data_IF_061721333047
#
_entry.id   IF_061721333047
#
_cell.length_a   1.000
_cell.length_b   1.000
_cell.length_c   1.000
_cell.angle_alpha   90.00
_cell.angle_beta   90.00
_cell.angle_gamma   90.00
#
_symmetry.space_group_name_H-M   'P 1'
#
loop_
_entity.id
_entity.type
_entity.pdbx_description
1 polymer ?
#
# COMPACT_ATOMS: atom_id res chain seq x y z
N UNK A 1 0.77 -12.75 17.25
CA UNK A 1 -0.26 -12.16 16.74
C UNK A 1 0.54 -10.76 16.12
N UNK A 2 -0.20 -10.42 14.52
CA UNK A 2 0.23 -8.91 14.20
C UNK A 2 -0.65 -8.14 14.41
N UNK A 3 0.05 -7.09 14.25
CA UNK A 3 -0.60 -5.76 14.64
C UNK A 3 -1.23 -5.30 13.58
N UNK A 4 -2.51 -4.86 13.53
CA UNK A 4 -3.55 -4.78 12.25
C UNK A 4 -4.06 -3.12 12.20
N UNK A 5 -2.97 -2.40 10.83
CA UNK A 5 -3.09 -1.15 10.94
C UNK A 5 -3.52 -0.28 9.31
N UNK A 6 -3.25 0.52 9.13
CA UNK A 6 -3.57 1.06 7.48
C UNK A 6 -1.92 1.37 7.62
N UNK A 7 -1.75 0.80 6.02
CA UNK A 7 -0.60 0.64 5.67
C UNK A 7 0.38 2.04 4.79
N UNK A 8 -0.51 2.73 4.29
CA UNK A 8 -0.43 3.96 3.48
C UNK A 8 1.15 3.77 1.97
N UNK A 9 1.30 2.52 1.80
CA UNK A 9 2.24 2.35 1.05
C UNK A 9 2.01 2.49 -0.43
N UNK A 10 0.86 2.46 -1.32
CA UNK A 10 -0.14 2.24 -2.23
C UNK A 10 -0.41 4.31 -2.64
N UNK A 11 -0.48 4.85 -1.41
CA UNK A 11 -1.38 6.57 -1.29
C UNK A 11 0.35 7.07 -1.62
N UNK A 12 1.13 6.79 -0.60
CA UNK A 12 2.82 6.94 -1.01
C UNK A 12 3.39 7.13 -2.54
N UNK A 13 2.76 5.71 -2.84
CA UNK A 13 3.98 5.03 -4.00
C UNK A 13 3.01 6.40 -5.18
N UNK A 14 1.50 5.93 -4.93
CA UNK A 14 0.90 6.98 -6.14
C UNK A 14 1.67 8.51 -6.34
N UNK A 15 1.50 9.20 -5.07
CA UNK A 15 2.07 10.47 -4.60
C UNK A 15 3.23 10.83 -4.98
N UNK A 16 4.63 10.17 -4.87
CA UNK A 16 5.77 10.56 -4.37
C UNK A 16 6.43 9.78 -6.02
N UNK A 17 6.03 8.54 -6.51
CA UNK A 17 6.76 7.47 -7.50
C UNK A 17 6.85 6.10 -6.24
N UNK A 18 7.29 4.98 -6.74
CA UNK A 18 7.49 3.71 -6.15
C UNK A 18 8.70 3.72 -5.10
N UNK A 19 10.03 4.69 -5.63
CA UNK A 19 11.20 4.43 -5.51
C UNK A 19 11.32 5.29 -4.07
N UNK A 20 10.53 6.40 -3.76
CA UNK A 20 10.67 7.79 -2.72
C UNK A 20 9.71 6.67 -1.72
N UNK A 21 8.77 6.11 -2.23
CA UNK A 21 7.73 5.26 -0.92
C UNK A 21 8.13 4.65 -0.61
N UNK A 22 9.20 3.50 -1.26
CA UNK A 22 10.00 2.51 -0.48
C UNK A 22 11.12 3.24 0.56
N UNK A 23 11.60 4.32 0.51
CA UNK A 23 12.17 5.47 1.16
C UNK A 23 11.77 5.52 2.67
N UNK A 24 10.48 5.96 2.36
CA UNK A 24 9.63 6.79 2.71
C UNK A 24 8.93 5.42 4.17
N UNK A 25 8.36 4.72 3.36
CA UNK A 25 7.75 3.31 4.35
C UNK A 25 9.05 2.72 5.10
N UNK A 26 10.46 2.70 4.99
CA UNK A 26 11.28 2.25 5.62
C UNK A 26 11.95 2.93 6.85
N UNK A 27 11.23 4.24 6.69
CA UNK A 27 11.77 5.07 7.84
C UNK A 27 10.69 5.57 8.83
N UNK A 28 9.31 5.04 8.23
CA UNK A 28 8.09 4.79 9.05
C UNK A 28 8.28 3.59 9.63
N UNK A 29 8.96 2.53 8.73
CA UNK A 29 8.87 1.57 9.93
C UNK A 29 9.81 1.41 10.51
N UNK A 30 11.10 2.16 10.52
CA UNK A 30 11.99 2.28 11.66
C UNK A 30 11.68 3.00 13.24
N UNK A 31 10.75 4.02 12.67
CA UNK A 31 10.26 4.71 14.01
C UNK A 31 9.14 4.08 14.47
N UNK A 32 8.67 2.89 13.87
CA UNK A 32 7.83 1.86 14.43
C UNK A 32 8.28 1.59 15.55
N UNK A 33 9.57 0.63 14.95
CA UNK A 33 9.87 -0.12 15.61
C UNK A 33 10.98 0.56 16.86
N UNK A 34 11.65 1.28 16.74
CA UNK A 34 12.23 2.13 17.83
C UNK A 34 11.83 3.13 18.53
N UNK A 35 10.64 3.49 18.10
CA UNK A 35 10.04 4.78 19.13
C UNK A 35 8.54 4.40 19.85
N UNK A 36 7.58 3.10 19.00
CA UNK A 36 6.72 3.04 19.42
C UNK A 36 6.80 1.43 19.64
N UNK A 37 7.98 1.13 19.60
CA UNK A 37 8.16 -0.66 20.24
C UNK A 37 7.18 -1.69 18.81
N UNK A 38 6.41 -1.49 18.11
CA UNK A 38 5.66 -2.14 16.52
C UNK A 38 6.87 -2.65 16.17
N UNK A 39 6.46 -4.04 15.69
CA UNK A 39 7.20 -4.89 14.31
C UNK A 39 8.27 -5.64 14.49
N UNK A 40 8.89 -4.77 15.80
CA UNK A 40 10.56 -5.55 16.14
C UNK A 40 11.95 -5.54 15.17
N UNK A 41 13.22 -5.38 15.98
CA UNK A 41 14.31 -4.72 15.10
C UNK A 41 14.65 -5.65 14.15
N UNK A 42 14.77 -6.92 14.41
CA UNK A 42 14.97 -8.39 13.45
C UNK A 42 14.10 -8.91 12.45
N UNK A 43 12.66 -8.23 13.18
CA UNK A 43 11.62 -7.89 12.03
C UNK A 43 11.58 -6.86 10.88
N UNK A 44 12.73 -6.21 11.48
CA UNK A 44 12.35 -4.96 10.11
C UNK A 44 12.32 -4.81 8.69
N UNK A 45 13.41 -6.21 8.47
CA UNK A 45 13.82 -6.44 7.01
C UNK A 45 12.27 -7.18 6.60
N UNK A 46 11.86 -7.75 6.77
CA UNK A 46 10.57 -8.31 7.07
C UNK A 46 9.64 -7.55 6.52
N UNK A 47 9.41 -6.60 7.84
CA UNK A 47 8.39 -5.40 7.53
C UNK A 47 8.84 -4.65 6.32
N UNK A 48 9.72 -3.61 6.22
CA UNK A 48 9.94 -3.35 4.95
C UNK A 48 9.74 -3.82 3.48
N UNK A 49 10.44 -5.35 3.54
CA UNK A 49 10.27 -6.15 2.48
C UNK A 49 8.44 -6.18 1.88
N UNK A 50 7.42 -6.73 2.94
CA UNK A 50 5.76 -6.97 3.15
C UNK A 50 5.44 -5.36 2.96
N UNK A 51 5.81 -4.11 3.35
CA UNK A 51 4.69 -3.22 3.56
C UNK A 51 5.39 -1.98 2.19
N UNK A 52 6.92 -1.78 2.50
CA UNK A 52 7.66 -1.34 1.59
C UNK A 52 7.89 -1.99 -0.19
N UNK A 53 8.14 -2.58 -0.34
CA UNK A 53 8.36 -3.27 -1.53
C UNK A 53 7.21 -3.98 -2.11
N UNK A 54 6.99 -4.76 -1.40
CA UNK A 54 5.53 -5.89 -1.73
C UNK A 54 3.84 -4.90 -1.75
N UNK A 55 3.92 -3.98 -1.24
CA UNK A 55 2.58 -3.18 -1.06
C UNK A 55 3.23 -1.91 -1.75
N UNK A 56 4.17 -1.55 -1.45
CA UNK A 56 4.25 0.10 -2.36
C UNK A 56 5.21 -0.20 -3.81
N UNK A 57 6.10 -0.71 -4.29
CA UNK A 57 6.52 -0.86 -5.06
C UNK A 57 5.96 -1.45 -5.76
N UNK A 58 5.61 -2.80 -5.39
CA UNK A 58 5.21 -4.16 -6.54
C UNK A 58 3.67 -3.79 -7.12
N UNK A 59 2.89 -3.56 -6.01
CA UNK A 59 1.28 -3.63 -6.19
C UNK A 59 1.73 -1.71 -7.25
N UNK A 60 2.37 -1.40 -6.92
CA UNK A 60 2.13 0.11 -7.83
C UNK A 60 2.51 -0.13 -9.21
N UNK A 61 3.31 -0.82 -9.66
CA UNK A 61 3.42 -1.38 -11.07
C UNK A 61 2.97 -2.57 -11.27
N UNK A 62 2.24 -3.79 -10.71
CA UNK A 62 1.49 -4.55 -11.41
C UNK A 62 0.10 -4.37 -11.36
N UNK A 63 -0.34 -3.52 -10.55
CA UNK A 63 -1.80 -2.99 -10.15
C UNK A 63 -1.81 -1.72 -10.71
N UNK A 64 -1.75 -0.55 -10.34
CA UNK A 64 -1.22 0.38 -10.34
C UNK A 64 -1.62 1.17 -11.80
N UNK A 65 -0.26 0.85 -12.46
CA UNK A 65 -0.39 1.41 -13.79
C UNK A 65 -0.39 0.48 -15.02
N UNK A 66 -1.03 -0.68 -14.97
CA UNK A 66 -2.29 -1.12 -15.99
C UNK A 66 -2.92 -0.69 -15.72
N UNK A 67 -4.36 -0.65 -15.02
CA UNK A 67 -5.44 -0.26 -14.65
C UNK A 67 -5.30 1.41 -14.75
N UNK A 68 -4.36 1.85 -14.45
CA UNK A 68 -4.19 3.71 -14.93
C UNK A 68 -4.12 3.60 -16.74
N UNK A 69 -3.81 3.12 -17.27
CA UNK A 69 -3.68 2.67 -18.86
C UNK A 69 -5.13 3.04 -19.22
N UNK A 70 -5.97 2.18 -18.21
CA UNK A 70 -7.50 1.27 -19.20
C UNK A 70 -8.21 2.58 -18.67
N UNK A 71 -8.56 2.38 -17.03
CA UNK A 71 -9.59 3.36 -16.35
C UNK A 71 -9.03 4.92 -15.86
N UNK A 72 -7.96 5.09 -15.96
CA UNK A 72 -7.53 6.66 -15.19
C UNK A 72 -8.10 7.75 -15.86
N UNK A 73 -8.78 7.50 -17.32
CA UNK A 73 -8.42 8.81 -18.16
C UNK A 73 -9.86 10.10 -17.65
N UNK A 74 -10.48 9.68 -16.39
CA UNK A 74 -11.31 10.63 -16.01
C UNK A 74 -10.76 10.51 -14.40
N UNK A 75 -11.11 11.84 -13.88
CA UNK A 75 -10.93 11.93 -12.05
C UNK A 75 -11.37 10.49 -11.44
N UNK A 76 -12.80 10.18 -11.75
CA UNK A 76 -13.28 9.15 -11.15
C UNK A 76 -12.36 7.63 -11.40
N UNK A 77 -12.48 7.63 -12.86
CA UNK A 77 -11.62 6.50 -12.84
C UNK A 77 -10.08 6.46 -12.16
N UNK A 78 -9.47 7.26 -12.37
CA UNK A 78 -8.39 7.89 -10.90
C UNK A 78 -8.29 7.61 -9.77
N UNK A 79 -9.42 7.56 -9.09
CA UNK A 79 -9.59 7.20 -8.21
C UNK A 79 -9.68 5.95 -8.06
N UNK A 80 -10.69 5.33 -8.72
CA UNK A 80 -11.07 3.83 -8.45
C UNK A 80 -10.01 3.33 -8.81
N UNK A 81 -8.82 3.18 -9.91
CA UNK A 81 -7.51 2.53 -9.94
C UNK A 81 -6.77 2.65 -8.54
N UNK A 82 -6.87 3.89 -7.80
CA UNK A 82 -5.86 3.93 -6.27
C UNK A 82 -6.54 3.44 -5.53
N UNK A 83 -8.00 3.20 -5.72
CA UNK A 83 -8.96 2.61 -4.45
C UNK A 83 -8.61 1.38 -4.79
N UNK A 84 -8.50 0.57 -5.54
CA UNK A 84 -8.17 -0.60 -5.75
C UNK A 84 -6.64 -1.20 -5.91
N UNK A 85 -5.90 -0.17 -5.97
CA UNK A 85 -4.19 -0.39 -5.66
C UNK A 85 -4.10 -0.57 -3.97
N UNK A 86 -4.74 0.55 -3.62
CA UNK A 86 -4.43 0.49 -1.87
C UNK A 86 -5.38 -0.69 -1.51
N UNK A 87 -6.25 -1.00 -1.91
CA UNK A 87 -6.72 -2.21 -1.57
C UNK A 87 -5.94 -3.80 -1.49
N UNK A 88 -5.34 -3.94 -2.51
CA UNK A 88 -4.52 -5.24 -2.92
C UNK A 88 -3.26 -4.79 -2.52
N UNK A 89 -2.17 -3.45 -1.88
CA UNK A 89 -1.37 -3.39 -1.29
C UNK A 89 -1.76 -4.20 -0.08
N UNK A 90 -2.61 -3.63 1.35
CA UNK A 90 -2.89 -4.26 1.69
C UNK A 90 -3.08 -6.17 2.06
N UNK A 91 -3.52 -6.12 1.12
CA UNK A 91 -4.55 -7.44 1.26
C UNK A 91 -3.11 -8.42 0.68
N UNK A 92 -2.49 -8.00 -0.77
CA UNK A 92 -1.32 -8.94 -0.89
C UNK A 92 -0.26 -9.02 0.14
N UNK A 93 -0.12 -8.11 0.83
CA UNK A 93 1.26 -7.66 1.58
C UNK A 93 0.96 -8.38 2.96
N UNK A 94 0.09 -8.37 3.42
CA UNK A 94 -0.49 -9.57 4.41
C UNK A 94 -0.39 -10.80 4.14
N UNK A 95 -0.81 -11.71 2.66
CA UNK A 95 -0.57 -12.87 2.43
C UNK A 95 0.73 -13.06 2.69
N UNK A 96 1.53 -12.63 2.13
CA UNK A 96 3.35 -12.37 1.69
C UNK A 96 3.77 -12.78 3.23
N UNK A 97 3.13 -11.81 4.44
CA UNK A 97 3.88 -11.92 6.10
C UNK A 97 3.00 -12.90 6.07
N UNK A 98 2.08 -13.40 5.80
CA UNK A 98 1.54 -14.95 6.88
C UNK A 98 2.44 -16.50 5.68
N UNK A 99 3.21 -16.16 4.68
CA UNK A 99 3.74 -17.13 4.29
C UNK A 99 4.73 -17.11 4.86
N UNK A 100 5.67 -15.72 5.69
CA UNK A 100 6.89 -15.85 5.70
C UNK A 100 6.87 -16.53 7.50
N UNK A 101 5.61 -16.01 7.63
CA UNK A 101 5.19 -16.46 9.29
C UNK A 101 5.40 -17.96 9.17
N UNK A 102 4.82 -18.53 8.15
CA UNK A 102 4.99 -19.91 8.27
C UNK A 102 5.93 -20.68 7.67
N UNK A 103 7.23 -20.33 7.12
CA UNK A 103 8.14 -20.51 6.15
C UNK A 103 9.11 -20.29 7.59
N UNK A 104 9.37 -19.31 8.56
CA UNK A 104 10.15 -18.91 10.05
C UNK A 104 9.68 -20.15 11.18
N UNK A 105 8.62 -20.82 10.73
CA UNK A 105 7.91 -22.25 11.84
C UNK A 105 7.23 -21.37 13.05
N UNK A 106 7.04 -20.02 12.46
CA UNK A 106 6.70 -18.98 13.94
C UNK A 106 4.93 -19.35 14.08
N UNK A 107 4.80 -19.42 13.17
CA UNK A 107 2.88 -19.98 12.92
C UNK A 107 2.15 -21.12 11.51
N UNK A 108 1.77 -22.27 12.00
CA UNK A 108 1.31 -22.94 10.42
C UNK A 108 0.65 -21.99 9.69
N UNK A 109 0.57 -22.33 8.51
CA UNK A 109 -0.17 -21.71 7.43
C UNK A 109 -1.18 -21.94 7.56
N UNK A 110 -2.09 -22.84 8.08
CA UNK A 110 -3.43 -22.86 7.89
C UNK A 110 -3.80 -21.85 8.90
N UNK A 111 -3.13 -21.56 9.76
CA UNK A 111 -3.95 -20.40 10.97
C UNK A 111 -3.36 -18.96 10.49
N UNK A 112 -2.16 -18.52 9.72
CA UNK A 112 -1.68 -17.70 9.70
C UNK A 112 -2.28 -17.08 8.53
N UNK A 113 -2.72 -17.91 7.22
CA UNK A 113 -2.83 -17.47 6.38
C UNK A 113 -4.90 -16.88 6.13
N UNK A 114 -5.56 -17.63 6.73
CA UNK A 114 -6.79 -17.27 6.94
C UNK A 114 -7.02 -15.83 8.19
N UNK A 115 -6.32 -15.84 9.31
CA UNK A 115 -6.12 -14.74 10.20
C UNK A 115 -5.85 -13.51 9.44
N UNK A 116 -4.58 -13.55 8.66
CA UNK A 116 -3.98 -12.18 8.29
C UNK A 116 -4.75 -11.70 7.05
N UNK A 117 -5.30 -12.76 5.89
CA UNK A 117 -5.92 -12.22 5.08
C UNK A 117 -7.33 -12.18 4.68
N UNK A 118 -8.03 -12.65 5.94
CA UNK A 118 -9.20 -12.26 6.12
C UNK A 118 -9.29 -10.56 7.13
N UNK A 119 -8.37 -10.50 8.14
CA UNK A 119 -8.66 -9.42 8.80
C UNK A 119 -8.08 -8.16 7.96
N UNK A 120 -6.85 -8.36 6.69
CA UNK A 120 -6.53 -6.94 5.79
C UNK A 120 -6.89 -7.44 4.78
N UNK A 121 -8.24 -7.49 4.56
CA UNK A 121 -9.39 -7.82 3.28
C UNK A 121 -10.57 -6.53 3.73
N UNK A 122 -10.45 -6.63 5.27
CA UNK A 122 -11.11 -5.60 5.41
C UNK A 122 -10.95 -4.44 5.74
N UNK A 123 -9.46 -3.87 6.11
CA UNK A 123 -8.55 -3.39 6.52
C UNK A 123 -8.29 -2.57 5.33
N UNK A 124 -8.10 -3.53 4.41
CA UNK A 124 -7.70 -2.81 2.96
C UNK A 124 -9.37 -1.77 2.62
N UNK A 125 -10.51 -1.95 2.80
CA UNK A 125 -11.11 -1.51 2.45
C UNK A 125 -11.49 0.23 2.86
N UNK A 126 -10.78 -0.05 4.17
CA UNK A 126 -10.84 1.65 5.05
C UNK A 126 -9.59 2.27 4.10
N UNK A 127 -8.17 1.09 4.15
CA UNK A 127 -7.26 2.19 3.08
C UNK A 127 -7.64 2.44 1.72
N UNK A 128 -8.58 1.93 1.09
CA UNK A 128 -8.68 2.18 -0.41
C UNK A 128 -9.50 3.55 -0.22
N UNK A 129 -10.21 3.90 0.70
CA UNK A 129 -11.52 5.03 1.24
C UNK A 129 -10.83 6.15 1.43
N UNK A 130 -9.55 5.93 2.65
CA UNK A 130 -8.47 6.98 2.97
C UNK A 130 -7.91 7.15 1.96
N UNK A 131 -6.80 6.37 1.15
CA UNK A 131 -6.42 6.72 0.01
C UNK A 131 -6.84 7.40 -1.09
N UNK A 132 -8.96 7.09 -1.14
CA UNK A 132 -9.39 7.71 -2.49
C UNK A 132 -9.86 9.15 -1.87
N UNK A 133 -9.75 9.38 -0.76
CA UNK A 133 -10.43 10.78 0.08
C UNK A 133 -9.13 11.96 -0.06
N UNK A 134 -7.80 11.49 -0.10
CA UNK A 134 -7.03 11.98 0.59
C UNK A 134 -5.89 12.33 -0.86
N UNK A 135 -6.26 11.56 -2.19
CA UNK A 135 -6.00 11.75 -3.61
C UNK A 135 -7.04 12.58 -3.85
N UNK A 136 -8.49 12.21 -3.69
CA UNK A 136 -9.37 13.09 -4.29
C UNK A 136 -8.95 14.88 -3.49
N UNK A 137 -8.90 15.07 -2.33
CA UNK A 137 -8.52 16.44 -1.79
C UNK A 137 -7.65 16.40 -2.27
N UNK A 138 -6.02 16.25 -2.51
CA UNK A 138 -4.83 16.61 -3.54
C UNK A 138 -5.39 17.52 -4.67
N UNK A 139 -5.93 16.24 -5.62
CA UNK A 139 -6.52 16.70 -7.21
C UNK A 139 -7.56 17.39 -6.97
N UNK A 140 -7.86 18.31 -6.02
CA UNK A 140 -8.88 19.71 -5.93
C UNK A 140 -8.17 20.85 -5.44
N UNK A 141 -7.07 20.69 -4.87
CA UNK A 141 -6.36 21.79 -4.18
C UNK A 141 -4.76 21.67 -4.50
N UNK A 142 -3.84 20.86 -4.84
CA UNK A 142 -2.53 21.11 -5.90
C UNK A 142 -2.49 19.46 -6.53
N UNK A 143 -3.46 19.78 -7.39
CA UNK A 143 -3.12 18.48 -8.52
C UNK A 143 -1.32 18.57 -8.92
N UNK A 144 -0.93 19.29 -9.22
CA UNK A 144 -0.17 19.92 -9.36
C UNK A 144 1.15 18.77 -8.83
N UNK A 145 1.06 18.25 -7.52
CA UNK A 145 1.83 17.64 -6.31
C UNK A 145 1.49 15.93 -6.59
N UNK A 146 0.56 15.51 -7.82
CA UNK A 146 0.38 14.31 -8.45
C UNK A 146 0.87 14.36 -9.76
N UNK A 147 2.66 13.35 -9.77
CA UNK A 147 2.68 13.16 -11.13
C UNK A 147 2.22 12.36 -12.04
N UNK A 148 1.37 11.25 -11.68
CA UNK A 148 1.07 10.10 -12.27
C UNK A 148 -0.63 10.96 -12.83
N UNK A 149 -0.88 11.76 -12.34
CA UNK A 149 -2.58 12.80 -12.34
C UNK A 149 -2.42 13.57 -13.60
N UNK A 150 -2.46 13.65 -15.09
CA UNK A 150 -2.69 14.89 -15.50
C UNK A 150 -4.31 15.09 -16.16
N UNK A 151 -4.17 16.44 -16.21
CA UNK A 151 -5.63 16.75 -16.75
C UNK A 151 -5.80 16.52 -17.99
N UNK A 152 -7.35 15.62 -18.28
CA UNK A 152 -7.80 15.66 -19.73
C UNK A 152 -7.40 16.75 -20.77
N UNK A 153 -7.33 18.24 -20.75
CA UNK A 153 -6.53 18.99 -21.43
C UNK A 153 -5.33 19.10 -21.72
N UNK A 154 -4.34 18.36 -20.89
CA UNK A 154 -3.27 17.89 -21.42
C UNK A 154 -2.75 17.03 -22.07
N UNK A 155 -3.84 16.54 -22.29
CA UNK A 155 -2.98 15.02 -23.23
C UNK A 155 -3.53 14.85 -24.53
N UNK A 156 -4.53 16.41 -25.20
CA UNK A 156 -4.27 17.02 -26.69
C UNK A 156 -3.68 17.32 -27.37
#
# INVERSE_FOLDING_TARGET
GTSGHFLGAALAAILLGPWASLIIMTVVLAIQCLGFADGGLTALGANVFNMGIIGGVLTYYLIFLPLKRTLSKTKRGFLTTSAITAWASVFIASIICALELSISGTSPLNVALPAMAGVHALLGIGEAIITSVVLAVVINVRPDLIREYSKPEEQA
#
